data_IF_746347016889
#
_entry.id   IF_746347016889
#
_cell.length_a   1.000
_cell.length_b   1.000
_cell.length_c   1.000
_cell.angle_alpha   90.00
_cell.angle_beta   90.00
_cell.angle_gamma   90.00
#
_symmetry.space_group_name_H-M   'P 1'
#
loop_
_entity.id
_entity.type
_entity.pdbx_description
1 polymer ?
#
# COMPACT_ATOMS: atom_id res chain seq x y z
N UNK A 1 -16.27 -18.47 6.02
CA UNK A 1 -16.33 -18.05 4.79
C UNK A 1 -15.21 -17.14 4.85
N UNK A 2 -14.17 -18.01 3.47
CA UNK A 2 -12.54 -17.78 4.07
C UNK A 2 -12.11 -16.21 2.95
N UNK A 3 -13.23 -15.50 3.56
CA UNK A 3 -13.45 -13.83 2.59
C UNK A 3 -12.76 -14.08 1.13
N UNK A 4 -12.68 -14.90 0.46
CA UNK A 4 -12.25 -14.80 -0.95
C UNK A 4 -13.48 -13.94 -1.91
N UNK A 5 -12.81 -13.66 -2.91
CA UNK A 5 -13.88 -13.17 -4.25
C UNK A 5 -12.97 -13.05 -5.36
N UNK A 6 -13.48 -12.66 -6.59
CA UNK A 6 -13.09 -12.50 -7.47
C UNK A 6 -12.18 -10.81 -7.77
N UNK A 7 -11.38 -11.40 -7.99
CA UNK A 7 -9.80 -10.28 -8.21
C UNK A 7 -9.84 -10.39 -9.27
N UNK A 8 -9.38 -8.87 -10.21
CA UNK A 8 -8.59 -8.99 -11.66
C UNK A 8 -7.14 -9.54 -11.71
N UNK A 9 -6.62 -10.39 -11.96
CA UNK A 9 -5.03 -10.89 -11.90
C UNK A 9 -4.74 -9.95 -13.38
N UNK A 10 -3.84 -9.17 -13.74
CA UNK A 10 -3.12 -7.83 -14.73
C UNK A 10 -2.30 -9.22 -15.41
N UNK A 11 -1.58 -10.27 -14.73
CA UNK A 11 -1.18 -11.38 -15.01
C UNK A 11 -1.81 -12.42 -16.04
N UNK A 12 -2.74 -12.85 -15.57
CA UNK A 12 -4.30 -13.79 -16.15
C UNK A 12 -4.95 -13.04 -17.59
N UNK A 13 -4.98 -11.65 -17.26
CA UNK A 13 -5.21 -10.74 -17.93
C UNK A 13 -7.24 -10.81 -17.76
N UNK A 14 -7.43 -11.45 -16.71
CA UNK A 14 -9.03 -11.97 -16.20
C UNK A 14 -9.21 -11.70 -14.56
N UNK A 15 -10.55 -12.42 -13.90
CA UNK A 15 -10.62 -11.95 -12.82
C UNK A 15 -10.59 -13.39 -12.42
N UNK A 16 -9.94 -13.32 -11.12
CA UNK A 16 -9.38 -15.16 -10.33
C UNK A 16 -10.38 -15.28 -9.09
N UNK A 17 -10.87 -16.40 -8.69
CA UNK A 17 -10.88 -16.48 -7.01
C UNK A 17 -9.72 -16.35 -6.18
N UNK A 18 -9.92 -15.81 -5.75
CA UNK A 18 -8.32 -15.42 -4.93
C UNK A 18 -8.62 -14.55 -3.58
N UNK A 19 -7.65 -14.71 -2.46
CA UNK A 19 -7.71 -13.61 -1.50
C UNK A 19 -6.83 -12.60 -2.12
N UNK A 20 -6.90 -11.11 -1.87
CA UNK A 20 -5.81 -10.16 -2.31
C UNK A 20 -5.68 -9.20 -0.75
N UNK A 21 -4.21 -9.22 -0.91
CA UNK A 21 -3.80 -8.44 0.17
C UNK A 21 -2.48 -7.50 0.17
N UNK A 22 -2.20 -6.69 1.15
CA UNK A 22 -1.36 -5.66 1.02
C UNK A 22 -0.21 -6.13 1.66
N UNK A 23 1.02 -6.12 1.43
CA UNK A 23 2.14 -6.71 2.59
C UNK A 23 3.43 -5.55 2.19
N UNK A 24 4.35 -5.33 3.56
CA UNK A 24 5.34 -4.72 3.72
C UNK A 24 6.53 -6.14 3.79
N UNK A 25 7.41 -5.92 3.10
CA UNK A 25 8.27 -6.54 3.02
C UNK A 25 9.82 -5.62 3.58
N UNK A 26 10.44 -6.29 5.23
CA UNK A 26 11.83 -5.30 5.07
C UNK A 26 12.66 -5.95 4.64
N UNK A 27 13.41 -5.06 4.48
CA UNK A 27 15.11 -5.22 4.19
C UNK A 27 16.12 -4.58 4.69
N UNK A 28 17.16 -4.77 5.76
CA UNK A 28 18.04 -4.15 6.57
C UNK A 28 19.47 -5.18 6.62
N UNK A 29 20.47 -4.84 6.05
CA UNK A 29 21.85 -5.35 6.27
C UNK A 29 21.55 -6.90 5.65
N UNK A 30 21.65 -7.77 6.40
CA UNK A 30 21.68 -9.68 6.32
C UNK A 30 20.09 -10.07 6.18
N UNK A 31 18.55 -9.35 6.54
CA UNK A 31 17.88 -9.79 6.96
C UNK A 31 16.77 -9.24 5.76
N UNK A 32 15.93 -9.85 5.52
CA UNK A 32 14.45 -9.97 4.51
C UNK A 32 13.71 -11.14 5.00
N UNK A 33 12.91 -9.83 5.40
CA UNK A 33 11.33 -10.78 5.86
C UNK A 33 10.29 -10.39 5.62
N UNK A 34 8.64 -10.68 5.91
CA UNK A 34 7.73 -9.96 5.66
C UNK A 34 7.64 -10.02 6.88
N UNK A 35 7.55 -7.79 7.08
CA UNK A 35 6.95 -7.56 8.56
C UNK A 35 5.20 -7.46 8.75
N UNK A 36 4.58 -7.70 7.80
CA UNK A 36 3.08 -7.78 8.05
C UNK A 36 2.62 -7.58 6.70
N UNK A 37 0.72 -7.31 6.66
CA UNK A 37 0.09 -7.86 5.66
C UNK A 37 -1.57 -7.09 6.05
N UNK A 38 -2.13 -6.90 5.28
CA UNK A 38 -3.34 -6.32 5.52
C UNK A 38 -4.34 -7.03 4.04
N UNK A 39 -5.21 -7.97 4.22
CA UNK A 39 -6.73 -8.76 3.69
C UNK A 39 -7.05 -6.87 3.04
N UNK A 40 -7.40 -6.95 1.39
CA UNK A 40 -8.39 -6.23 1.08
C UNK A 40 -9.41 -6.56 0.75
N UNK A 41 -10.68 -6.36 0.96
CA UNK A 41 -12.17 -6.54 0.75
C UNK A 41 -12.65 -5.35 -0.43
N UNK A 42 -13.12 -6.32 -1.22
CA UNK A 42 -14.12 -5.22 -2.19
C UNK A 42 -15.30 -4.44 -1.44
N UNK A 43 -15.63 -3.69 -2.13
CA UNK A 43 -16.43 -2.56 -1.46
C UNK A 43 -17.91 -3.12 -1.28
N UNK A 44 -18.28 -4.08 -1.87
CA UNK A 44 -19.15 -4.84 -1.79
C UNK A 44 -19.31 -5.91 -0.70
N UNK A 45 -18.04 -6.43 -0.22
CA UNK A 45 -18.34 -7.76 0.26
C UNK A 45 -17.93 -6.35 1.93
N UNK A 46 -17.95 -5.09 1.64
CA UNK A 46 -17.76 -4.09 3.01
C UNK A 46 -19.36 -4.00 3.38
N UNK A 47 -19.33 -3.85 2.32
CA UNK A 47 -21.29 -3.35 2.81
C UNK A 47 -22.00 -4.43 3.02
N UNK A 48 -21.87 -5.90 2.51
CA UNK A 48 -23.00 -6.86 2.19
C UNK A 48 -22.39 -7.35 4.03
N UNK A 49 -21.13 -6.72 4.84
CA UNK A 49 -21.04 -7.52 6.24
C UNK A 49 -20.88 -5.90 6.72
N UNK A 50 -21.19 -4.94 6.37
CA UNK A 50 -20.89 -3.68 7.74
C UNK A 50 -19.86 -3.43 8.11
N UNK A 51 -18.53 -3.33 7.33
CA UNK A 51 -17.49 -3.10 7.53
C UNK A 51 -17.22 -1.54 7.04
N UNK A 52 -16.28 -1.14 7.44
CA UNK A 52 -15.49 0.16 6.29
C UNK A 52 -15.02 -0.55 5.51
N UNK A 53 -15.01 0.61 3.87
CA UNK A 53 -14.24 0.09 3.20
C UNK A 53 -12.72 0.56 3.02
N UNK A 54 -11.80 -0.12 2.69
CA UNK A 54 -10.15 0.58 2.85
C UNK A 54 -9.64 -0.07 1.32
N UNK A 55 -9.61 1.18 0.53
CA UNK A 55 -8.55 0.83 -0.49
C UNK A 55 -7.48 0.12 -0.31
N UNK A 56 -6.53 -0.46 -0.97
CA UNK A 56 -5.37 -0.72 -0.99
C UNK A 56 -4.31 -0.03 -0.51
N UNK A 57 -4.44 1.53 -1.11
CA UNK A 57 -3.66 2.81 -0.63
C UNK A 57 -3.79 2.71 0.75
N UNK A 58 -5.23 3.03 1.18
CA UNK A 58 -5.66 3.19 2.76
C UNK A 58 -4.33 2.17 3.33
N UNK A 59 -5.08 0.74 3.27
CA UNK A 59 -4.22 -0.15 3.52
C UNK A 59 -2.78 -0.15 3.82
N UNK A 60 -1.97 0.08 2.61
CA UNK A 60 -0.57 0.71 2.54
C UNK A 60 -0.02 2.05 3.33
N UNK A 61 -0.88 3.00 3.99
CA UNK A 61 -0.69 4.21 4.54
C UNK A 61 -0.76 3.58 5.95
N UNK A 62 -1.95 2.12 6.48
CA UNK A 62 -1.66 1.53 7.80
C UNK A 62 -0.42 1.09 7.82
N UNK A 63 -0.24 0.36 7.21
CA UNK A 63 1.67 -0.66 7.47
C UNK A 63 2.70 0.68 7.56
N UNK A 64 2.42 1.73 6.60
CA UNK A 64 3.60 2.52 6.98
C UNK A 64 3.29 3.39 8.34
N UNK A 65 1.93 3.98 8.45
CA UNK A 65 1.85 4.55 10.10
C UNK A 65 2.46 3.47 11.57
N UNK A 66 1.85 2.38 11.03
CA UNK A 66 1.79 1.45 12.02
C UNK A 66 3.74 0.51 12.31
N UNK A 67 4.43 0.76 11.51
CA UNK A 67 5.55 0.27 11.32
C UNK A 67 6.71 1.14 12.19
N UNK A 68 7.28 -0.03 13.20
CA UNK A 68 8.08 0.72 14.56
C UNK A 68 9.60 1.06 13.83
N UNK A 69 9.62 2.33 13.96
CA UNK A 69 11.14 3.12 13.74
C UNK A 69 11.87 3.74 14.96
N UNK A 70 12.86 3.68 15.01
CA UNK A 70 13.83 3.79 16.36
C UNK A 70 14.09 5.23 15.65
N UNK A 71 15.08 6.48 16.63
CA UNK A 71 15.27 7.70 16.34
C UNK A 71 16.20 7.57 15.63
N UNK A 72 17.05 6.37 15.34
CA UNK A 72 18.05 6.77 14.88
C UNK A 72 17.87 5.55 13.77
N UNK A 73 17.06 5.04 13.16
CA UNK A 73 16.61 4.77 11.78
C UNK A 73 16.57 4.67 10.63
N UNK A 74 17.00 5.29 9.38
CA UNK A 74 16.22 5.74 7.82
C UNK A 74 15.93 4.87 7.60
N UNK A 75 14.67 5.10 7.46
CA UNK A 75 13.46 4.12 6.66
C UNK A 75 12.88 4.95 5.21
N UNK A 76 13.07 3.78 4.32
CA UNK A 76 12.93 3.79 2.65
C UNK A 76 11.83 2.92 2.81
N UNK A 77 10.55 3.97 1.81
CA UNK A 77 9.63 3.19 1.34
C UNK A 77 10.03 3.11 0.09
N UNK A 78 9.87 2.24 -0.63
CA UNK A 78 9.69 1.63 -2.06
C UNK A 78 8.39 1.05 -2.16
N UNK A 79 7.73 1.31 -3.39
CA UNK A 79 6.75 1.25 -3.88
C UNK A 79 6.56 0.78 -5.39
N UNK A 80 5.60 0.65 -5.99
CA UNK A 80 5.20 0.20 -7.07
C UNK A 80 4.62 1.62 -7.69
N UNK A 81 4.30 2.17 -8.98
CA UNK A 81 3.79 3.26 -9.96
C UNK A 81 2.17 3.30 -9.28
N UNK A 82 1.70 2.41 -8.57
CA UNK A 82 0.32 2.32 -8.16
C UNK A 82 -0.41 3.23 -6.75
N UNK A 83 1.02 2.84 -6.15
CA UNK A 83 0.97 3.60 -4.58
C UNK A 83 1.78 4.83 -4.81
N UNK A 84 2.08 4.97 -6.03
CA UNK A 84 2.92 6.08 -6.10
C UNK A 84 1.45 7.30 -5.88
N UNK A 85 0.99 7.81 -4.74
CA UNK A 85 0.19 9.03 -4.64
C UNK A 85 -0.23 9.68 -3.85
N UNK A 86 -0.63 10.69 -3.61
CA UNK A 86 -0.30 12.05 -2.40
C UNK A 86 -0.74 11.16 -1.02
N UNK A 87 -1.75 10.80 -0.44
CA UNK A 87 -1.97 9.44 0.25
C UNK A 87 -0.79 8.76 0.72
N UNK A 88 0.32 8.10 0.69
CA UNK A 88 1.01 7.85 0.27
C UNK A 88 2.15 8.27 0.67
N UNK A 89 2.80 8.96 -0.37
CA UNK A 89 3.87 10.06 -0.33
C UNK A 89 3.92 10.66 1.56
N UNK A 90 2.61 11.00 1.26
CA UNK A 90 2.23 12.60 2.84
C UNK A 90 2.43 11.47 4.06
N UNK A 91 1.93 9.80 4.33
CA UNK A 91 2.07 8.84 5.09
C UNK A 91 3.41 9.05 5.70
N UNK A 92 4.19 8.39 4.21
CA UNK A 92 5.89 8.50 4.56
C UNK A 92 6.65 9.66 5.48
N UNK A 93 6.27 10.47 4.46
CA UNK A 93 6.94 12.07 4.86
C UNK A 93 6.18 12.50 6.66
N UNK A 94 4.91 12.30 6.65
CA UNK A 94 4.51 12.42 8.46
C UNK A 94 5.14 11.66 9.33
N UNK A 95 5.76 10.55 8.61
CA UNK A 95 6.53 9.32 9.53
C UNK A 95 8.10 9.66 9.44
N UNK A 96 8.36 10.94 8.74
CA UNK A 96 9.63 11.10 8.05
C UNK A 96 10.66 10.08 7.84
N UNK A 97 9.93 8.95 7.01
CA UNK A 97 10.12 7.88 6.02
C UNK A 97 10.74 8.99 4.63
N UNK A 98 11.81 8.04 4.06
CA UNK A 98 12.01 8.58 2.23
C UNK A 98 11.13 7.89 1.59
N UNK A 99 10.28 8.52 0.58
CA UNK A 99 10.06 7.58 -0.41
C UNK A 99 10.56 7.61 -1.48
N UNK A 100 10.13 6.43 -2.06
CA UNK A 100 10.65 5.78 -3.41
C UNK A 100 9.65 5.23 -4.51
N UNK A 101 9.18 5.97 -5.68
CA UNK A 101 8.47 5.23 -6.25
C UNK A 101 8.03 5.11 -7.40
N UNK A 102 7.19 4.64 -8.57
CA UNK A 102 7.51 4.43 -9.87
C UNK A 102 6.25 5.89 -10.19
N UNK A 103 6.84 6.99 -11.49
CA UNK A 103 5.68 7.71 -11.63
C UNK A 103 4.85 7.43 -12.66
N UNK A 104 4.05 7.23 -13.04
CA UNK A 104 3.22 7.14 -14.16
C UNK A 104 2.79 8.57 -15.06
N UNK A 105 2.16 8.13 -16.01
CA UNK A 105 2.72 9.77 -17.07
C UNK A 105 0.47 10.07 -16.30
N UNK A 106 0.11 9.92 -15.58
CA UNK A 106 -1.24 9.69 -15.45
C UNK A 106 -1.39 10.56 -14.29
N UNK A 107 0.44 11.45 -13.37
CA UNK A 107 0.56 11.82 -12.39
C UNK A 107 0.77 12.82 -12.21
N UNK A 108 0.18 13.61 -12.12
CA UNK A 108 -0.08 15.67 -11.87
C UNK A 108 1.26 15.97 -10.28
N UNK A 109 2.58 15.96 -11.02
CA UNK A 109 3.39 16.56 -10.33
C UNK A 109 3.38 18.17 -9.89
N UNK A 110 3.49 18.71 -9.00
CA UNK A 110 3.33 20.43 -9.00
C UNK A 110 4.72 20.46 -7.95
N UNK A 111 6.09 20.38 -8.78
CA UNK A 111 7.12 20.90 -8.08
C UNK A 111 7.00 21.93 -6.96
N UNK A 112 6.24 23.14 -7.22
CA UNK A 112 6.52 24.36 -6.88
C UNK A 112 4.95 24.81 -5.96
N UNK A 113 4.27 23.00 -5.43
CA UNK A 113 2.95 23.42 -4.97
C UNK A 113 2.10 24.04 -5.33
N UNK A 114 1.94 24.73 -6.35
CA UNK A 114 1.12 25.54 -7.25
C UNK A 114 0.13 24.58 -7.93
N UNK A 115 -1.16 24.31 -7.32
CA UNK A 115 -2.44 23.63 -8.23
C UNK A 115 -3.50 24.11 -8.86
#
# INVERSE_FOLDING_TARGET
MERLDYHFSHSDGKSVWSHCAVSTHVVTESYSFTWGFRSYFRETYCEEHKIPFKSKLDLAVELIQEYPMSNDEQVYVLVDSWYTGRKVIEACHQRGFRFIGGLRPNRNIYPLGLE
#
